data_IF_328803939670
#
_entry.id   IF_328803939670
#
_cell.length_a   1.000
_cell.length_b   1.000
_cell.length_c   1.000
_cell.angle_alpha   90.00
_cell.angle_beta   90.00
_cell.angle_gamma   90.00
#
_symmetry.space_group_name_H-M   'P 1'
#
loop_
_entity.id
_entity.type
_entity.pdbx_description
1 polymer ?
#
# COMPACT_ATOMS: atom_id res chain seq x y z
N UNK A 1 17.10 -11.63 8.70
CA UNK A 1 17.20 -10.98 7.61
C UNK A 1 16.38 -10.94 7.24
N UNK A 2 15.54 -10.15 6.15
CA UNK A 2 14.24 -10.29 5.53
C UNK A 2 14.41 -9.74 4.17
N UNK A 3 14.66 -10.32 3.20
CA UNK A 3 14.17 -9.39 1.90
C UNK A 3 13.03 -8.92 1.79
N UNK A 4 12.99 -7.63 1.12
CA UNK A 4 11.89 -6.64 0.85
C UNK A 4 11.66 -6.27 -0.83
N UNK A 5 11.09 -6.46 -0.75
CA UNK A 5 10.22 -5.29 -2.13
C UNK A 5 9.64 -3.73 -2.39
N UNK A 6 10.08 -3.02 -2.65
CA UNK A 6 9.91 -2.09 -2.16
C UNK A 6 9.04 -1.57 -3.86
N UNK A 7 7.99 -1.18 -3.37
CA UNK A 7 7.04 -0.25 -4.24
C UNK A 7 6.60 1.03 -4.34
N UNK A 8 6.58 1.56 -5.85
CA UNK A 8 6.45 3.24 -5.57
C UNK A 8 5.28 3.55 -6.39
N UNK A 9 4.35 4.26 -5.55
CA UNK A 9 2.75 4.67 -5.53
C UNK A 9 2.97 5.96 -6.10
N UNK A 10 2.89 6.35 -7.45
CA UNK A 10 2.99 7.58 -8.19
C UNK A 10 1.33 7.96 -8.14
N UNK A 11 1.57 9.38 -7.09
CA UNK A 11 0.06 10.10 -6.72
C UNK A 11 -0.59 11.14 -7.95
N UNK A 12 -1.65 11.42 -8.12
CA UNK A 12 -2.09 12.42 -9.08
C UNK A 12 -1.34 13.73 -9.13
N UNK A 13 -0.93 14.12 -7.64
CA UNK A 13 -0.31 15.58 -7.53
C UNK A 13 1.37 14.96 -8.01
N UNK A 14 1.78 14.12 -8.39
CA UNK A 14 3.01 14.27 -9.07
C UNK A 14 4.37 13.39 -7.83
N UNK A 15 3.52 13.65 -6.23
CA UNK A 15 4.15 12.35 -5.23
C UNK A 15 4.25 11.24 -5.80
N UNK A 16 5.35 10.63 -5.07
CA UNK A 16 6.00 9.14 -4.96
C UNK A 16 6.03 8.81 -3.47
N UNK A 17 5.40 8.20 -3.19
CA UNK A 17 5.38 7.15 -2.08
C UNK A 17 5.90 6.01 -2.06
N UNK A 18 6.91 5.49 -1.45
CA UNK A 18 7.64 4.25 -1.16
C UNK A 18 6.33 3.56 -0.41
N UNK A 19 6.17 2.15 -0.79
CA UNK A 19 5.79 1.38 0.18
C UNK A 19 6.98 -0.18 0.07
N UNK A 20 7.09 -0.70 1.36
CA UNK A 20 7.49 -2.36 1.18
C UNK A 20 6.54 -3.35 1.36
N UNK A 21 6.90 -4.47 1.03
CA UNK A 21 6.19 -5.94 1.19
C UNK A 21 7.49 -6.94 1.62
N UNK A 22 7.10 -8.10 2.56
CA UNK A 22 8.44 -8.97 1.76
C UNK A 22 8.38 -9.43 0.57
N UNK A 23 9.46 -9.97 0.29
CA UNK A 23 9.57 -10.46 -0.85
C UNK A 23 8.75 -11.79 -1.37
N UNK A 24 9.05 -12.29 -0.36
CA UNK A 24 7.99 -13.58 -0.64
C UNK A 24 6.48 -13.69 -0.95
N UNK A 25 6.13 -12.44 -0.26
CA UNK A 25 4.84 -12.72 0.20
C UNK A 25 3.59 -12.54 -0.98
N UNK A 26 3.00 -13.61 -1.53
CA UNK A 26 2.23 -13.98 -2.25
C UNK A 26 0.91 -13.51 -2.53
N UNK A 27 -0.12 -13.94 -3.44
CA UNK A 27 -1.49 -14.24 -3.07
C UNK A 27 -2.64 -12.78 -2.98
N UNK A 28 -3.15 -12.90 -2.65
CA UNK A 28 -4.28 -11.95 -2.16
C UNK A 28 -3.97 -11.17 -1.03
N UNK A 29 -2.69 -10.64 -0.38
CA UNK A 29 -2.20 -9.93 0.47
C UNK A 29 -1.28 -8.91 -0.17
N UNK A 30 -0.75 -9.30 -1.33
CA UNK A 30 0.23 -8.26 -1.67
C UNK A 30 -0.30 -6.75 -2.41
N UNK A 31 0.22 -5.78 -2.16
CA UNK A 31 -0.21 -4.78 -2.62
C UNK A 31 -0.60 -4.33 -3.92
N UNK A 32 -0.01 -5.81 -5.22
CA UNK A 32 -1.04 -5.17 -6.68
C UNK A 32 -2.11 -6.11 -6.12
N UNK A 33 -2.03 -6.74 -5.17
CA UNK A 33 -3.53 -7.43 -5.35
C UNK A 33 -4.24 -6.71 -4.34
N UNK A 34 -4.31 -5.93 -3.18
CA UNK A 34 -4.86 -4.87 -3.19
C UNK A 34 -5.19 -4.05 -3.76
N UNK A 35 -4.03 -3.28 -4.18
CA UNK A 35 -4.50 -2.29 -5.89
C UNK A 35 -5.74 -3.13 -6.73
N UNK A 36 -5.50 -4.33 -7.06
CA UNK A 36 -6.24 -4.76 -8.39
C UNK A 36 -7.61 -4.74 -7.81
N UNK A 37 -8.22 -4.77 -6.40
CA UNK A 37 -9.43 -5.66 -5.89
C UNK A 37 -10.00 -3.87 -5.43
N UNK A 38 -8.99 -3.18 -5.28
CA UNK A 38 -9.51 -1.78 -4.21
C UNK A 38 -10.53 -1.06 -5.42
N UNK A 39 -11.64 -0.22 -4.52
CA UNK A 39 -12.53 0.40 -5.37
C UNK A 39 -11.77 1.49 -5.28
N UNK A 40 -12.25 2.74 -6.08
CA UNK A 40 -11.39 3.81 -6.24
C UNK A 40 -11.72 5.06 -4.67
N UNK A 41 -12.71 4.40 -3.85
CA UNK A 41 -13.07 5.64 -2.66
C UNK A 41 -12.16 4.39 -1.49
N UNK A 42 -11.71 3.09 -1.98
CA UNK A 42 -11.03 2.68 -1.54
C UNK A 42 -9.68 3.60 -0.46
N UNK A 43 -9.23 3.20 0.80
CA UNK A 43 -8.09 3.98 1.34
C UNK A 43 -7.06 2.93 1.65
N UNK A 44 -5.51 2.92 1.23
CA UNK A 44 -4.65 2.87 0.97
C UNK A 44 -3.58 3.08 2.26
N UNK A 45 -3.33 2.41 3.40
CA UNK A 45 -2.66 2.61 4.78
C UNK A 45 -1.53 2.13 4.85
N UNK A 46 -0.11 3.09 4.28
CA UNK A 46 0.66 2.88 4.20
C UNK A 46 1.64 3.49 5.41
N UNK A 47 2.41 2.48 6.13
CA UNK A 47 2.19 2.75 7.48
C UNK A 47 3.92 2.50 7.82
N UNK A 48 4.90 3.34 7.70
CA UNK A 48 6.56 3.16 8.34
C UNK A 48 6.67 3.38 9.51
N UNK A 49 7.67 2.67 10.26
CA UNK A 49 7.81 2.77 11.78
C UNK A 49 8.21 4.46 12.06
N UNK A 50 9.26 4.42 11.18
CA UNK A 50 9.84 6.11 11.95
C UNK A 50 8.94 7.39 11.14
N UNK A 51 8.56 7.38 9.93
CA UNK A 51 7.81 8.28 9.30
C UNK A 51 6.12 8.26 9.56
N UNK A 52 5.83 7.38 10.20
CA UNK A 52 3.97 7.58 10.64
C UNK A 52 3.78 6.36 9.35
N UNK A 53 2.09 7.12 9.70
CA UNK A 53 1.03 6.54 8.37
C UNK A 53 0.70 7.16 7.68
N UNK A 54 0.53 7.15 6.15
CA UNK A 54 -0.01 7.61 4.73
C UNK A 54 -1.06 6.96 4.66
N UNK A 55 -2.16 8.14 4.27
CA UNK A 55 -3.87 7.38 3.86
C UNK A 55 -3.98 8.03 2.37
N UNK A 56 -3.73 6.82 2.05
CA UNK A 56 -4.08 7.22 0.09
C UNK A 56 -5.61 6.78 -0.82
N UNK A 57 -6.36 7.35 -0.87
CA UNK A 57 -7.19 6.86 -1.72
C UNK A 57 -7.22 6.44 -2.83
N UNK A 58 -7.53 5.33 -3.11
CA UNK A 58 -6.71 4.30 -4.66
C UNK A 58 -7.71 5.45 -5.83
N UNK A 59 -8.03 6.31 -5.65
CA UNK A 59 -8.56 7.21 -7.21
C UNK A 59 -6.95 8.05 -6.82
N UNK A 60 -5.93 8.31 -6.05
CA UNK A 60 -5.12 9.19 -6.22
C UNK A 60 -4.04 8.55 -6.84
N UNK A 61 -3.91 7.32 -6.58
CA UNK A 61 -2.88 6.53 -7.00
C UNK A 61 -2.78 6.23 -8.36
N UNK A 62 -2.36 7.02 -9.28
CA UNK A 62 -1.92 6.93 -10.58
C UNK A 62 -1.45 5.60 -11.41
N UNK A 63 -0.73 4.94 -10.61
CA UNK A 63 0.48 3.99 -11.10
C UNK A 63 1.02 3.24 -9.92
N UNK A 64 1.36 1.94 -9.66
CA UNK A 64 1.73 1.32 -8.78
C UNK A 64 3.27 0.93 -9.55
N UNK A 65 4.24 1.22 -9.77
CA UNK A 65 5.95 0.39 -10.14
C UNK A 65 6.75 -0.29 -8.99
N UNK A 66 7.56 -1.41 -9.92
CA UNK A 66 8.11 -2.39 -8.78
C UNK A 66 9.41 -1.48 -8.59
N UNK A 67 10.01 -0.86 -7.20
CA UNK A 67 11.28 -0.74 -7.37
C UNK A 67 12.60 -1.64 -6.76
N UNK A 68 13.23 -1.06 -5.71
CA UNK A 68 14.21 -2.25 -5.58
C UNK A 68 13.48 -3.26 -4.96
N UNK A 69 14.69 -4.32 -4.73
CA UNK A 69 14.43 -5.38 -3.97
C UNK A 69 15.91 -5.06 -2.83
N UNK A 70 15.34 -5.08 -1.72
CA UNK A 70 16.29 -5.15 -0.48
C UNK A 70 16.80 -6.70 0.38
N UNK A 71 17.78 -7.18 0.15
CA UNK A 71 18.30 -7.95 0.93
C UNK A 71 18.64 -7.61 2.36
N UNK A 72 18.88 -8.39 3.30
CA UNK A 72 19.28 -8.18 4.87
C UNK A 72 18.48 -6.97 5.51
N UNK A 73 17.58 -6.37 4.94
CA UNK A 73 16.72 -5.14 5.40
C UNK A 73 16.38 -5.32 7.13
N UNK A 74 17.31 -3.92 7.20
CA UNK A 74 16.17 -3.97 9.19
C UNK A 74 14.65 -3.81 9.14
N UNK A 75 14.32 -4.72 10.08
CA UNK A 75 12.63 -4.50 10.38
C UNK A 75 11.90 -2.92 10.07
N UNK A 76 12.55 -2.31 11.37
CA UNK A 76 12.59 -0.75 11.28
C UNK A 76 12.43 0.41 10.58
N UNK A 77 13.61 -0.01 9.33
CA UNK A 77 12.76 0.80 8.28
C UNK A 77 12.37 0.36 7.11
N UNK A 78 11.49 -0.56 6.99
CA UNK A 78 10.84 -0.84 6.19
C UNK A 78 9.22 -2.29 6.70
N UNK A 79 9.35 -2.10 7.90
CA UNK A 79 7.76 -2.85 8.40
C UNK A 79 6.76 -2.06 7.48
N UNK A 80 6.37 -1.92 6.20
CA UNK A 80 5.56 -1.02 5.84
C UNK A 80 3.93 -2.34 5.96
N UNK A 81 3.24 -1.87 6.82
CA UNK A 81 2.03 -2.34 6.43
C UNK A 81 1.31 -2.03 6.09
N UNK A 82 0.63 -2.61 5.02
CA UNK A 82 0.42 -2.05 3.57
C UNK A 82 -1.48 -2.58 4.18
N UNK A 83 -2.44 -2.24 4.33
CA UNK A 83 -3.61 -2.37 4.56
C UNK A 83 -4.98 -1.59 3.13
N UNK A 84 -5.87 -2.62 3.56
CA UNK A 84 -7.20 -1.52 2.60
C UNK A 84 -8.14 -1.13 3.55
N UNK A 85 -8.24 -0.09 3.94
CA UNK A 85 -9.55 0.75 4.55
C UNK A 85 -10.75 0.51 3.47
N UNK A 86 -11.73 0.05 3.94
CA UNK A 86 -12.71 0.09 2.91
C UNK A 86 -13.53 0.86 3.29
N UNK A 87 -14.15 2.23 2.34
CA UNK A 87 -15.21 2.97 3.16
C UNK A 87 -16.32 2.45 3.21
N UNK A 88 -17.35 2.45 4.27
CA UNK A 88 -18.42 1.78 4.82
C UNK A 88 -19.18 2.69 3.93
N UNK A 89 -19.75 2.30 3.22
CA UNK A 89 -21.54 2.00 2.15
C UNK A 89 -22.31 2.16 3.29
N UNK A 90 -23.17 3.53 3.82
CA UNK A 90 -24.09 3.06 4.68
C UNK A 90 -25.19 2.13 3.99
N UNK A 91 -25.02 1.21 4.82
CA UNK A 91 -26.47 0.51 4.88
C UNK A 91 -27.85 1.83 5.47
N UNK A 92 -28.19 1.91 4.32
CA UNK A 92 -29.24 3.01 4.33
C UNK A 92 -30.13 3.31 2.93
N UNK A 93 -30.72 2.62 2.79
CA UNK A 93 -32.01 2.61 1.62
C UNK A 93 -33.13 1.42 1.89
N UNK A 94 -33.65 1.10 2.67
CA UNK A 94 -35.10 0.63 3.06
C UNK A 94 -35.55 2.11 3.42
N UNK A 95 -36.27 2.17 2.08
CA UNK A 95 -37.62 2.91 1.84
C UNK A 95 -38.17 2.28 0.86
#
# INVERSE_FOLDING_TARGET
MKTIQIYNLHLVNGEVIQAAEDYELKGKKTIVSLFQKADDEDIFVITDLLLGSCYVPKKNIVCITTGDVRVDAEPDRFETNISLLRRVKNCGSQN
#
